data_IF_542623015602
#
_entry.id   IF_542623015602
#
_cell.length_a   1.000
_cell.length_b   1.000
_cell.length_c   1.000
_cell.angle_alpha   90.00
_cell.angle_beta   90.00
_cell.angle_gamma   90.00
#
_symmetry.space_group_name_H-M   'P 1'
#
loop_
_entity.id
_entity.type
_entity.pdbx_description
1 polymer ?
#
# COMPACT_ATOMS: atom_id res chain seq x y z
N UNK A 1 13.76 17.90 10.88
CA UNK A 1 13.08 17.22 9.21
C UNK A 1 11.79 16.54 9.60
N UNK A 2 11.01 16.40 8.56
CA UNK A 2 10.13 15.66 8.32
C UNK A 2 10.25 14.39 7.43
N UNK A 3 9.69 13.64 7.52
CA UNK A 3 9.57 12.40 6.13
C UNK A 3 8.25 11.58 6.77
N UNK A 4 7.65 11.54 5.08
CA UNK A 4 6.44 10.88 4.89
C UNK A 4 6.65 9.34 4.61
N UNK A 5 6.21 8.41 5.66
CA UNK A 5 6.03 7.08 5.58
C UNK A 5 5.11 6.34 4.73
N UNK A 6 5.49 5.55 3.76
CA UNK A 6 4.25 4.40 3.18
C UNK A 6 4.33 3.24 3.62
N UNK A 7 2.68 3.19 4.22
CA UNK A 7 2.50 1.58 4.71
C UNK A 7 1.55 1.39 4.30
N UNK A 8 1.89 0.10 2.90
CA UNK A 8 0.88 -0.48 2.27
C UNK A 8 0.32 -2.25 2.48
N UNK A 9 -0.50 -2.01 2.46
CA UNK A 9 -1.61 -3.18 2.89
C UNK A 9 -2.33 -3.76 1.85
N UNK A 10 -2.21 -5.41 1.42
CA UNK A 10 -3.08 -6.11 0.52
C UNK A 10 -4.38 -6.67 1.39
N UNK A 11 -5.61 -6.63 1.29
CA UNK A 11 -6.54 -6.94 2.22
C UNK A 11 -7.29 -7.88 1.67
N UNK A 12 -8.23 -9.21 2.36
CA UNK A 12 -9.23 -9.38 1.67
C UNK A 12 -10.63 -9.37 1.88
N UNK A 13 -11.72 -8.53 1.28
CA UNK A 13 -13.10 -9.14 1.78
C UNK A 13 -13.97 -9.95 2.00
N UNK A 14 -13.76 -11.40 1.86
CA UNK A 14 -14.09 -12.51 1.69
C UNK A 14 -13.80 -13.23 3.08
N UNK A 15 -12.85 -13.02 3.55
CA UNK A 15 -12.10 -13.54 4.85
C UNK A 15 -11.95 -12.43 5.53
N UNK A 16 -13.27 -12.12 6.61
CA UNK A 16 -13.29 -10.79 7.52
C UNK A 16 -12.57 -9.71 7.46
N UNK A 17 -12.19 -9.16 6.07
CA UNK A 17 -11.32 -7.99 6.11
C UNK A 17 -10.22 -7.92 7.00
N UNK A 18 -9.40 -9.04 6.43
CA UNK A 18 -7.88 -9.40 6.81
C UNK A 18 -7.19 -8.69 5.97
N UNK A 19 -6.11 -8.04 6.52
CA UNK A 19 -4.49 -7.29 5.97
C UNK A 19 -3.58 -7.68 6.36
N UNK A 20 -2.80 -7.53 4.99
CA UNK A 20 -1.07 -7.87 5.98
C UNK A 20 -0.55 -6.84 5.12
N UNK A 21 0.63 -6.22 5.99
CA UNK A 21 1.51 -5.66 5.35
C UNK A 21 2.42 -5.81 4.68
N UNK A 22 2.78 -5.04 3.37
CA UNK A 22 3.44 -4.81 2.20
C UNK A 22 4.64 -4.68 2.49
N UNK A 23 5.65 -5.06 2.46
CA UNK A 23 7.18 -4.46 2.54
C UNK A 23 7.60 -3.75 1.12
N UNK A 24 7.76 -2.75 1.63
CA UNK A 24 8.21 -1.27 0.45
C UNK A 24 9.71 -1.42 0.57
N UNK A 25 10.71 -1.54 -0.16
CA UNK A 25 11.77 -1.15 0.12
C UNK A 25 11.92 0.58 -0.13
N UNK A 26 11.34 1.17 -1.54
CA UNK A 26 10.90 2.62 -1.17
C UNK A 26 10.03 3.26 -0.43
N UNK A 27 9.83 3.44 1.14
CA UNK A 27 9.15 3.66 2.01
C UNK A 27 9.13 4.87 2.68
N UNK A 28 9.79 5.62 2.16
CA UNK A 28 9.90 7.29 2.87
C UNK A 28 9.96 8.45 1.68
N UNK A 29 9.43 9.68 1.65
CA UNK A 29 8.99 10.52 0.74
C UNK A 29 9.27 11.86 1.40
N UNK A 30 9.19 12.61 0.90
CA UNK A 30 9.71 14.05 0.91
C UNK A 30 8.37 14.96 1.27
N UNK A 31 7.20 14.53 0.37
CA UNK A 31 6.04 15.00 1.17
C UNK A 31 4.74 14.46 1.00
N UNK A 32 3.64 14.66 1.01
CA UNK A 32 2.80 13.94 1.39
C UNK A 32 2.31 13.50 -0.54
N UNK A 33 2.37 14.38 -1.17
CA UNK A 33 2.24 14.27 -3.05
C UNK A 33 2.87 13.25 -3.41
N UNK A 34 3.82 13.10 -3.14
CA UNK A 34 4.49 12.29 -3.95
C UNK A 34 4.59 10.62 -3.15
N UNK A 35 4.66 10.76 -1.87
CA UNK A 35 4.02 9.36 -1.15
C UNK A 35 2.15 9.45 -1.69
N UNK A 36 1.35 9.87 -2.22
CA UNK A 36 0.60 9.55 -2.15
C UNK A 36 0.94 9.09 -3.93
N UNK A 37 0.88 9.66 -5.02
CA UNK A 37 1.27 9.03 -6.32
C UNK A 37 2.42 7.86 -5.81
N UNK A 38 2.50 7.42 -5.31
CA UNK A 38 3.90 5.98 -5.60
C UNK A 38 2.34 5.11 -5.28
N UNK A 39 1.96 5.70 -3.77
CA UNK A 39 0.84 4.71 -3.18
C UNK A 39 0.02 4.08 -4.67
N UNK A 40 -0.35 4.90 -5.19
CA UNK A 40 -1.43 4.74 -5.68
C UNK A 40 -0.89 3.61 -7.24
N UNK A 41 0.22 4.09 -7.92
CA UNK A 41 1.08 3.52 -8.89
C UNK A 41 1.21 2.21 -8.44
N UNK A 42 2.08 2.15 -6.92
CA UNK A 42 2.20 0.96 -6.70
C UNK A 42 1.55 -0.06 -6.36
N UNK A 43 0.15 0.22 -5.74
CA UNK A 43 -1.31 -0.64 -5.60
C UNK A 43 -1.81 -0.97 -7.21
N UNK A 44 -1.25 -0.41 -7.93
CA UNK A 44 -1.89 -1.10 -9.38
C UNK A 44 -1.08 -1.88 -9.78
N UNK A 45 0.32 -1.83 -9.99
CA UNK A 45 1.22 -3.10 -9.70
C UNK A 45 1.06 -3.56 -9.15
N UNK A 46 0.95 -3.99 -7.99
CA UNK A 46 0.71 -5.03 -6.94
C UNK A 46 -0.14 -5.87 -6.90
N UNK A 47 -1.48 -5.37 -7.30
CA UNK A 47 -2.70 -6.38 -7.71
C UNK A 47 -2.57 -6.89 -9.38
N UNK A 48 -2.01 -6.06 -9.96
CA UNK A 48 -1.47 -7.14 -11.28
C UNK A 48 -0.68 -8.03 -11.11
N UNK A 49 -0.39 -7.87 -10.41
CA UNK A 49 1.47 -9.08 -9.81
C UNK A 49 0.39 -10.38 -9.47
N UNK A 50 -0.85 -10.32 -8.94
CA UNK A 50 -1.96 -11.22 -8.76
C UNK A 50 -2.71 -11.73 -9.58
N UNK A 51 -3.08 -13.26 -9.76
CA UNK A 51 -3.70 -13.33 -10.72
C UNK A 51 -5.56 -12.94 -11.00
N UNK A 52 -5.74 -12.71 -11.80
CA UNK A 52 -7.27 -11.83 -11.56
C UNK A 52 -8.43 -13.16 -11.17
N UNK A 53 -7.60 -14.13 -10.53
CA UNK A 53 -8.66 -15.30 -10.70
C UNK A 53 -9.00 -15.06 -9.35
N UNK A 54 -7.20 -15.14 -8.18
CA UNK A 54 -7.44 -14.71 -7.09
C UNK A 54 -8.04 -13.90 -6.63
N UNK A 55 -7.90 -12.74 -7.53
CA UNK A 55 -7.99 -10.95 -6.88
C UNK A 55 -9.94 -11.12 -6.86
N UNK A 56 -10.88 -12.12 -7.56
CA UNK A 56 -11.59 -11.62 -7.44
C UNK A 56 -12.53 -13.13 -6.63
N UNK A 57 -11.88 -13.92 -6.60
CA UNK A 57 -12.49 -15.43 -5.86
C UNK A 57 -12.01 -14.68 -4.01
N UNK A 58 -11.19 -13.46 -3.55
CA UNK A 58 -10.93 -13.38 -2.27
C UNK A 58 -11.24 -12.02 -2.08
N UNK A 59 -11.70 -11.52 -3.39
CA UNK A 59 -11.86 -9.68 -3.00
C UNK A 59 -10.87 -9.21 -2.42
N UNK A 60 -10.03 -9.21 -3.10
CA UNK A 60 -8.44 -8.65 -2.79
C UNK A 60 -8.51 -7.32 -3.20
N UNK A 61 -7.86 -6.06 -2.55
CA UNK A 61 -7.57 -4.82 -2.52
C UNK A 61 -6.69 -4.74 -1.45
N UNK A 62 -6.10 -3.01 -2.00
CA UNK A 62 -5.01 -2.77 -1.65
C UNK A 62 -5.28 -1.16 -1.08
N UNK A 63 -4.50 -0.95 0.32
CA UNK A 63 -4.98 0.29 1.08
C UNK A 63 -3.39 0.58 1.29
N UNK A 64 -3.37 1.92 1.42
CA UNK A 64 -2.11 2.33 2.02
C UNK A 64 -2.21 4.02 2.83
N UNK A 65 -1.45 4.29 3.58
CA UNK A 65 -0.88 5.23 3.98
C UNK A 65 -0.09 5.98 4.26
N UNK A 66 -0.12 7.24 4.25
CA UNK A 66 0.90 8.34 4.52
C UNK A 66 1.26 8.66 5.80
N UNK A 67 2.15 8.63 6.41
CA UNK A 67 1.98 8.84 7.72
C UNK A 67 3.90 9.77 8.04
N UNK A 68 3.50 10.94 8.11
CA UNK A 68 4.23 12.17 8.48
C UNK A 68 5.05 11.20 10.13
N UNK A 69 6.61 11.75 10.13
CA UNK A 69 7.18 10.98 11.62
C UNK A 69 8.74 12.25 11.29
N UNK A 70 8.75 12.45 12.28
CA UNK A 70 10.24 13.46 12.45
C UNK A 70 11.02 12.71 12.29
N UNK A 71 12.06 12.56 11.69
CA UNK A 71 13.53 12.08 11.87
C UNK A 71 14.41 13.15 12.39
N UNK A 72 15.18 11.93 13.28
CA UNK A 72 16.10 12.69 14.44
C UNK A 72 17.30 12.42 13.72
#
# INVERSE_FOLDING_TARGET
MIKIFLFMYICSTVIGNECQLVPIENNNFNDVYDCTVYGYQYSSVLIKAFDREFVNKNGAYTKFICVPQPII
#
